data_IF_597522576636
#
_entry.id   IF_597522576636
#
_cell.length_a   1.000
_cell.length_b   1.000
_cell.length_c   1.000
_cell.angle_alpha   90.00
_cell.angle_beta   90.00
_cell.angle_gamma   90.00
#
_symmetry.space_group_name_H-M   'P 1'
#
loop_
_entity.id
_entity.type
_entity.pdbx_description
1 polymer ?
#
# COMPACT_ATOMS: atom_id res chain seq x y z
N UNK A 1 -18.01 -12.26 8.62
CA UNK A 1 -17.45 -10.99 9.45
C UNK A 1 -18.56 -10.16 9.33
N UNK A 2 -18.79 -9.00 9.94
CA UNK A 2 -19.51 -8.29 9.43
C UNK A 2 -18.71 -6.93 9.13
N UNK A 3 -19.07 -5.96 8.34
CA UNK A 3 -18.80 -4.78 7.90
C UNK A 3 -18.11 -3.93 9.04
N UNK A 4 -18.73 -4.00 9.81
CA UNK A 4 -18.14 -2.92 11.35
C UNK A 4 -16.67 -3.88 12.04
N UNK A 5 -16.85 -5.35 12.04
CA UNK A 5 -16.12 -6.15 12.64
C UNK A 5 -14.88 -6.28 11.31
N UNK A 6 -15.12 -6.00 10.40
CA UNK A 6 -13.62 -6.00 9.33
C UNK A 6 -13.16 -4.29 9.45
N UNK A 7 -14.01 -3.21 9.36
CA UNK A 7 -13.18 -2.25 10.10
C UNK A 7 -12.49 -1.92 11.27
N UNK A 8 -13.15 -2.42 12.22
CA UNK A 8 -12.10 -2.83 13.63
C UNK A 8 -10.65 -3.25 13.30
N UNK A 9 -11.17 -4.64 12.45
CA UNK A 9 -9.68 -5.19 12.72
C UNK A 9 -8.74 -4.27 11.55
N UNK A 10 -9.12 -3.59 10.12
CA UNK A 10 -8.20 -3.00 9.64
C UNK A 10 -7.75 -1.69 10.63
N UNK A 11 -8.53 -1.02 11.56
CA UNK A 11 -8.37 -0.27 12.23
C UNK A 11 -6.94 -0.52 13.43
N UNK A 12 -6.91 -1.93 14.16
CA UNK A 12 -5.97 -2.38 14.97
C UNK A 12 -5.04 -2.41 14.00
N UNK A 13 -4.57 -2.95 12.77
CA UNK A 13 -3.48 -2.70 11.71
C UNK A 13 -2.99 -1.31 11.53
N UNK A 14 -3.82 -0.21 11.58
CA UNK A 14 -3.26 1.21 11.38
C UNK A 14 -2.62 1.41 12.72
N UNK A 15 -3.04 1.22 13.62
CA UNK A 15 -2.72 1.26 14.79
C UNK A 15 -1.38 0.72 15.44
N UNK A 16 -1.00 -0.07 14.61
CA UNK A 16 0.14 -1.08 14.55
C UNK A 16 1.37 -0.13 13.62
N UNK A 17 0.82 0.85 12.95
CA UNK A 17 2.16 1.55 11.97
C UNK A 17 2.58 2.91 12.42
N UNK A 18 3.79 2.89 12.90
CA UNK A 18 3.80 4.35 13.36
C UNK A 18 4.46 5.82 12.21
N UNK A 19 3.78 6.64 13.35
CA UNK A 19 3.19 8.20 12.44
C UNK A 19 4.26 8.55 11.93
N UNK A 20 4.26 9.20 10.88
CA UNK A 20 5.72 9.28 9.80
C UNK A 20 5.94 10.74 9.79
N UNK A 21 4.63 11.85 10.24
CA UNK A 21 5.03 12.84 10.25
C UNK A 21 5.04 13.41 8.86
N UNK A 22 4.07 13.29 7.99
CA UNK A 22 3.75 13.03 6.33
C UNK A 22 3.87 14.75 6.07
N UNK A 23 4.42 15.05 5.25
CA UNK A 23 4.38 16.77 4.59
C UNK A 23 3.69 16.43 3.20
N UNK A 24 2.62 15.01 2.65
CA UNK A 24 1.85 14.91 1.52
C UNK A 24 2.43 14.92 0.23
N UNK A 25 3.70 14.76 0.32
CA UNK A 25 4.23 14.95 -1.07
C UNK A 25 4.46 13.54 -2.15
N UNK A 26 3.86 12.88 -1.71
CA UNK A 26 3.65 11.42 -1.87
C UNK A 26 2.84 11.55 -3.39
N UNK A 27 2.04 12.56 -4.07
CA UNK A 27 1.75 12.81 -5.35
C UNK A 27 3.15 12.69 -6.41
N UNK A 28 4.03 13.01 -6.38
CA UNK A 28 5.32 13.51 -6.90
C UNK A 28 5.87 11.90 -7.39
N UNK A 29 5.30 10.74 -6.34
CA UNK A 29 6.00 9.44 -6.25
C UNK A 29 4.99 8.66 -6.40
N UNK A 30 3.50 8.75 -6.63
CA UNK A 30 2.72 7.63 -6.51
C UNK A 30 2.74 6.55 -7.44
N UNK A 31 2.02 5.51 -7.39
CA UNK A 31 1.95 4.56 -7.82
C UNK A 31 0.63 3.48 -7.89
N UNK A 32 0.67 2.53 -8.75
CA UNK A 32 -0.27 1.72 -8.55
C UNK A 32 -0.82 1.16 -6.40
N UNK A 33 -1.33 1.21 -6.03
CA UNK A 33 -1.23 0.66 -4.80
C UNK A 33 -2.85 -0.23 -5.48
N UNK A 34 -2.33 -1.72 -4.07
CA UNK A 34 -3.54 -2.52 -3.90
C UNK A 34 -3.93 -2.50 -2.32
N UNK A 35 -5.08 -2.92 -2.25
CA UNK A 35 -5.78 -2.75 -0.87
C UNK A 35 -6.79 -3.43 -0.68
N UNK A 36 -7.10 -3.56 0.77
CA UNK A 36 -8.00 -4.81 0.95
C UNK A 36 -9.20 -4.24 0.48
N UNK A 37 -10.56 -4.95 0.04
CA UNK A 37 -11.67 -4.59 -0.77
C UNK A 37 -12.11 -3.76 0.31
N UNK A 38 -12.51 -3.98 1.62
CA UNK A 38 -13.26 -2.71 2.34
C UNK A 38 -12.84 -1.57 2.30
N UNK A 39 -11.32 -1.59 2.35
CA UNK A 39 -10.75 0.29 2.16
C UNK A 39 -11.14 0.85 1.17
N UNK A 40 -10.90 -0.24 -0.32
CA UNK A 40 -11.46 0.23 -1.47
C UNK A 40 -12.67 1.09 -1.63
N UNK A 41 -13.66 -0.23 -0.81
CA UNK A 41 -15.14 0.38 -0.67
C UNK A 41 -14.77 1.67 0.18
N UNK A 42 -14.53 1.91 1.00
CA UNK A 42 -14.44 3.22 2.30
C UNK A 42 -14.21 4.22 1.10
N UNK A 43 -12.77 4.54 0.62
CA UNK A 43 -12.52 5.34 -0.45
C UNK A 43 -13.54 5.59 -1.32
N UNK A 44 -14.44 4.77 -2.11
CA UNK A 44 -15.36 5.32 -3.09
C UNK A 44 -16.56 5.42 -2.22
N UNK A 45 -16.85 5.01 -1.33
CA UNK A 45 -17.67 5.76 -0.32
C UNK A 45 -17.93 6.86 -0.11
N UNK A 46 -16.40 7.91 -0.04
CA UNK A 46 -15.95 8.71 0.11
C UNK A 46 -16.30 9.69 -1.45
N UNK A 47 -16.48 9.14 -2.42
CA UNK A 47 -16.90 9.60 -4.09
C UNK A 47 -15.08 9.86 -4.69
N UNK A 48 -14.33 9.05 -3.93
CA UNK A 48 -12.86 8.66 -4.79
C UNK A 48 -12.77 7.01 -5.32
N UNK A 49 -13.58 6.38 -6.35
CA UNK A 49 -13.03 4.83 -6.76
C UNK A 49 -11.77 5.02 -7.31
N UNK A 50 -10.80 4.23 -6.35
CA UNK A 50 -9.58 3.36 -7.20
C UNK A 50 -9.79 2.61 -7.27
N UNK A 51 -9.57 2.30 -9.18
CA UNK A 51 -9.51 0.96 -9.58
C UNK A 51 -8.64 -0.47 -8.94
N UNK A 52 -9.24 -1.33 -9.15
CA UNK A 52 -8.44 -2.88 -8.70
C UNK A 52 -7.06 -2.59 -9.37
N UNK A 53 -6.32 -3.34 -8.57
CA UNK A 53 -4.90 -3.63 -8.52
C UNK A 53 -4.32 -3.55 -10.17
N UNK A 54 -5.14 -4.56 -10.94
CA UNK A 54 -4.94 -5.42 -12.02
C UNK A 54 -4.89 -4.73 -13.28
N UNK A 55 -6.31 -3.73 -13.20
CA UNK A 55 -6.56 -2.59 -14.27
C UNK A 55 -5.50 -1.32 -13.75
N UNK A 56 -4.94 -0.65 -12.74
CA UNK A 56 -3.55 -0.12 -12.15
C UNK A 56 -2.92 -0.36 -12.89
N UNK A 57 -2.08 -1.50 -13.25
CA UNK A 57 -1.18 -1.83 -13.54
C UNK A 57 -1.42 -2.09 -15.37
N UNK A 58 -2.49 -2.27 -15.68
CA UNK A 58 -2.70 -2.39 -17.16
C UNK A 58 -2.79 -0.84 -17.67
N UNK A 59 -3.22 0.10 -17.15
CA UNK A 59 -2.92 1.15 -17.41
C UNK A 59 -1.47 1.65 -17.44
N UNK A 60 -0.66 1.42 -16.33
CA UNK A 60 0.82 1.46 -16.24
C UNK A 60 1.54 0.72 -17.34
N UNK A 61 1.40 -0.52 -17.71
CA UNK A 61 1.84 -0.88 -19.16
C UNK A 61 1.71 -0.41 -20.26
N UNK A 62 0.38 -0.08 -20.40
CA UNK A 62 0.29 0.55 -21.62
C UNK A 62 0.32 2.29 -21.55
N UNK A 63 0.88 2.72 -20.93
CA UNK A 63 0.94 4.29 -20.60
C UNK A 63 2.47 4.43 -20.31
N UNK A 64 3.18 3.65 -19.57
CA UNK A 64 4.50 3.56 -19.03
C UNK A 64 4.32 4.95 -17.53
N UNK A 65 2.85 5.12 -16.83
CA UNK A 65 2.71 5.84 -16.05
C UNK A 65 1.00 5.68 -15.40
N UNK A 66 1.35 5.74 -14.24
CA UNK A 66 -0.29 5.30 -13.53
C UNK A 66 -0.07 6.39 -12.21
N UNK A 67 -1.17 7.44 -11.99
CA UNK A 67 -1.41 9.00 -10.92
C UNK A 67 -2.67 8.32 -10.34
N UNK A 68 -2.58 7.95 -8.93
CA UNK A 68 -3.88 7.63 -8.47
C UNK A 68 -5.09 8.71 -8.07
N UNK A 69 -5.98 8.18 -8.80
CA UNK A 69 -7.25 9.06 -8.89
C UNK A 69 -7.70 10.34 -7.70
N UNK A 70 -6.77 9.27 -6.62
CA UNK A 70 -7.21 10.02 -5.32
C UNK A 70 -6.38 11.16 -5.23
N UNK A 71 -5.25 11.77 -6.01
CA UNK A 71 -4.36 12.63 -6.20
C UNK A 71 -4.97 14.13 -6.66
N UNK A 72 -5.24 14.95 -5.67
CA UNK A 72 -6.54 16.18 -6.32
C UNK A 72 -4.91 17.60 -5.67
N UNK A 73 -5.06 18.19 -6.81
CA UNK A 73 -4.25 19.29 -6.52
C UNK A 73 -2.86 18.70 -6.03
N UNK A 74 -2.26 17.68 -6.23
CA UNK A 74 -0.53 17.20 -5.62
C UNK A 74 -1.11 17.06 -3.94
N UNK A 75 -2.21 16.67 -3.57
CA UNK A 75 -2.74 15.85 -2.12
C UNK A 75 -3.91 14.57 -2.52
N UNK A 76 -3.42 13.56 -1.29
CA UNK A 76 -4.27 12.89 -0.95
C UNK A 76 -5.77 13.74 -0.53
N UNK A 77 -7.14 13.17 -1.72
CA UNK A 77 -8.28 13.79 -1.08
C UNK A 77 -8.79 12.72 -0.06
N UNK A 78 -8.30 11.72 -0.10
CA UNK A 78 -8.73 10.66 1.34
C UNK A 78 -7.67 10.04 2.62
N UNK A 79 -6.90 11.10 2.84
CA UNK A 79 -5.68 10.79 3.50
C UNK A 79 -6.02 10.12 4.42
N UNK A 80 -7.31 10.07 5.41
CA UNK A 80 -7.39 9.26 6.82
C UNK A 80 -8.16 8.32 6.30
N UNK A 81 -8.66 8.10 5.03
CA UNK A 81 -8.78 6.45 4.80
C UNK A 81 -7.76 5.91 3.91
N UNK A 82 -6.79 6.20 4.01
CA UNK A 82 -5.98 5.62 3.19
C UNK A 82 -5.51 4.34 3.79
N UNK A 83 -5.23 3.43 2.54
CA UNK A 83 -5.34 2.05 2.95
C UNK A 83 -3.68 1.83 3.63
N UNK A 84 -3.69 0.34 3.99
CA UNK A 84 -2.45 0.23 5.00
C UNK A 84 -1.30 0.08 3.98
N UNK A 85 -1.34 0.21 2.56
CA UNK A 85 0.40 0.21 2.03
C UNK A 85 0.70 1.65 1.62
N UNK A 86 -0.36 2.77 2.21
CA UNK A 86 -0.41 3.87 2.22
C UNK A 86 0.42 4.63 2.96
N UNK A 87 -0.10 4.06 4.22
CA UNK A 87 0.09 4.31 5.82
C UNK A 87 1.67 3.61 5.64
N UNK A 88 2.03 2.30 5.63
CA UNK A 88 3.16 2.01 5.38
C UNK A 88 4.30 3.14 4.99
N UNK A 89 4.23 3.67 3.79
CA UNK A 89 5.07 4.94 3.52
C UNK A 89 5.02 5.62 4.32
N UNK A 90 6.67 5.45 3.90
CA UNK A 90 7.70 6.40 5.39
C UNK A 90 7.73 6.08 6.40
N UNK A 91 7.35 4.60 6.63
CA UNK A 91 7.03 3.93 8.11
C UNK A 91 8.17 2.56 8.41
N UNK A 92 7.99 2.25 6.76
CA UNK A 92 8.79 0.51 6.44
C UNK A 92 10.47 1.16 5.51
N UNK A 93 10.98 0.06 6.55
CA UNK A 93 12.41 0.25 5.28
C UNK A 93 12.46 -0.12 3.71
N UNK A 94 11.20 -0.96 3.58
CA UNK A 94 11.42 -0.88 1.84
C UNK A 94 10.43 0.02 1.36
N UNK A 95 9.64 0.79 2.00
CA UNK A 95 8.73 1.82 1.94
C UNK A 95 9.02 3.22 2.19
N UNK A 96 10.51 3.71 2.38
CA UNK A 96 11.15 4.85 2.54
C UNK A 96 10.44 5.96 1.72
N UNK A 97 10.15 7.17 2.68
CA UNK A 97 9.48 8.34 2.02
C UNK A 97 11.05 9.22 1.33
N UNK A 98 10.62 9.38 -0.01
CA UNK A 98 12.02 10.50 -0.95
C UNK A 98 12.13 11.37 0.13
N UNK A 99 11.21 12.13 0.56
CA UNK A 99 11.35 13.35 1.28
C UNK A 99 11.80 13.36 2.85
N UNK A 100 12.02 12.29 3.27
CA UNK A 100 12.53 12.31 4.46
C UNK A 100 11.77 11.92 5.80
N UNK A 101 10.51 12.08 5.21
CA UNK A 101 9.45 11.76 6.18
C UNK A 101 9.90 10.22 7.17
N UNK A 102 9.73 10.20 8.45
CA UNK A 102 10.05 8.80 9.05
C UNK A 102 9.26 9.15 9.76
N UNK A 103 9.23 7.69 11.15
CA UNK A 103 8.83 7.91 12.73
C UNK A 103 9.43 8.44 13.56
N UNK A 104 8.50 9.74 14.43
CA UNK A 104 9.94 10.21 15.14
C UNK A 104 10.32 9.24 16.28
N UNK A 105 9.48 8.06 16.71
CA UNK A 105 10.09 7.08 17.77
C UNK A 105 9.86 5.81 17.09
N UNK A 106 10.73 4.88 17.73
CA UNK A 106 10.81 3.38 17.04
C UNK A 106 11.76 2.83 16.06
N UNK A 107 11.56 4.26 14.77
CA UNK A 107 12.64 3.70 13.85
C UNK A 107 11.40 2.90 12.75
N UNK A 108 11.96 3.39 11.42
CA UNK A 108 11.15 1.98 9.92
C UNK A 108 10.77 0.55 10.85
N UNK A 109 9.66 0.17 10.31
CA UNK A 109 9.20 -0.92 10.78
C UNK A 109 10.14 -1.60 9.67
N UNK A 110 10.66 -3.11 10.19
CA UNK A 110 11.19 -3.84 9.33
C UNK A 110 10.57 -4.52 8.24
N UNK A 111 11.31 -4.75 7.11
CA UNK A 111 10.55 -5.28 5.80
C UNK A 111 9.21 -6.85 6.23
N UNK A 112 9.86 -7.67 7.31
CA UNK A 112 9.14 -8.29 7.90
C UNK A 112 7.61 -8.13 8.43
N UNK A 113 8.03 -7.12 9.36
CA UNK A 113 6.86 -6.44 9.89
C UNK A 113 5.54 -5.65 8.88
N UNK A 114 6.25 -4.76 7.97
CA UNK A 114 5.68 -4.21 7.04
C UNK A 114 5.17 -5.09 6.11
N UNK A 115 5.26 -6.45 5.69
CA UNK A 115 4.72 -7.39 5.04
C UNK A 115 3.66 -7.57 5.66
N UNK A 116 3.81 -8.38 6.89
CA UNK A 116 3.02 -8.93 7.85
C UNK A 116 1.68 -8.03 7.90
N UNK A 117 2.00 -6.93 7.87
CA UNK A 117 0.61 -5.76 8.58
C UNK A 117 -0.09 -6.15 6.92
N UNK A 118 0.79 -6.25 5.85
CA UNK A 118 -0.25 -6.14 4.55
C UNK A 118 -1.01 -7.57 4.37
N UNK A 119 0.05 -8.55 4.32
CA UNK A 119 -0.52 -9.97 4.68
C UNK A 119 -2.11 -10.16 5.25
N UNK A 120 -1.94 -9.55 7.19
CA UNK A 120 -2.88 -9.69 7.72
C UNK A 120 -4.20 -9.13 6.97
N UNK A 121 -3.96 -7.40 6.85
CA UNK A 121 -4.73 -6.76 6.43
C UNK A 121 -5.48 -7.48 4.56
N UNK A 122 -5.12 -7.87 4.28
CA UNK A 122 -5.47 -8.67 2.93
C UNK A 122 -6.09 -9.79 3.34
N UNK A 123 -5.70 -10.48 4.55
CA UNK A 123 -6.71 -11.61 5.24
C UNK A 123 -7.93 -11.59 6.07
N UNK A 124 -8.00 -10.53 6.15
CA UNK A 124 -9.59 -10.01 7.35
C UNK A 124 -10.39 -10.03 6.28
N UNK A 125 -11.44 -11.16 6.20
CA UNK A 125 -12.74 -11.82 5.77
C UNK A 125 -12.29 -11.57 4.28
N UNK A 126 -11.43 -11.67 3.67
CA UNK A 126 -11.39 -11.37 2.26
C UNK A 126 -12.11 -12.34 1.34
N UNK A 127 -13.24 -11.99 0.85
CA UNK A 127 -14.05 -13.13 -0.35
C UNK A 127 -13.13 -13.37 -1.35
N UNK A 128 -11.75 -12.67 -1.80
CA UNK A 128 -10.98 -12.94 -2.86
C UNK A 128 -9.26 -13.75 -2.35
N UNK A 129 -9.55 -14.22 -1.20
CA UNK A 129 -8.54 -14.97 -0.75
C UNK A 129 -9.24 -15.90 0.00
N UNK A 130 -8.61 -17.35 -0.39
CA UNK A 130 -9.10 -18.42 0.60
C UNK A 130 -7.95 -18.53 1.49
N UNK A 131 -7.96 -19.46 2.61
CA UNK A 131 -7.36 -19.71 3.79
C UNK A 131 -6.02 -20.38 2.84
N UNK A 132 -5.94 -21.33 2.12
CA UNK A 132 -4.69 -21.72 1.22
C UNK A 132 -3.85 -20.38 0.41
N UNK A 133 -4.70 -19.11 0.10
CA UNK A 133 -3.95 -18.80 -0.46
C UNK A 133 -3.42 -17.02 0.20
N UNK A 134 -4.12 -17.23 1.50
CA UNK A 134 -3.25 -16.28 2.42
C UNK A 134 -1.89 -17.08 3.47
N UNK A 135 -2.11 -18.61 3.58
CA UNK A 135 -0.85 -19.22 3.84
C UNK A 135 0.27 -19.00 2.59
N UNK A 136 -0.27 -19.05 1.45
CA UNK A 136 0.48 -18.48 0.13
C UNK A 136 1.51 -17.65 0.48
N UNK A 137 0.55 -16.48 0.74
CA UNK A 137 1.04 -15.09 0.65
C UNK A 137 2.03 -15.00 2.02
N UNK A 138 1.40 -15.49 2.99
CA UNK A 138 2.59 -15.66 3.75
C UNK A 138 4.33 -16.13 3.51
N UNK A 139 3.94 -17.44 3.40
CA UNK A 139 4.71 -18.10 2.71
C UNK A 139 5.84 -17.55 1.79
N UNK A 140 5.48 -16.74 0.78
CA UNK A 140 5.55 -16.28 -0.12
C UNK A 140 6.49 -14.17 0.70
N UNK A 141 5.83 -14.08 1.36
CA UNK A 141 6.22 -12.80 2.14
C UNK A 141 7.51 -13.11 3.07
N UNK A 142 7.73 -14.35 3.51
CA UNK A 142 8.60 -14.65 4.47
C UNK A 142 10.11 -15.00 3.68
N UNK A 143 9.74 -15.22 2.48
CA UNK A 143 10.71 -15.55 1.35
C UNK A 143 11.48 -14.13 0.65
N UNK A 144 12.94 -13.97 1.00
CA UNK A 144 13.78 -13.12 1.06
C UNK A 144 13.55 -12.67 -0.32
N UNK A 145 13.58 -13.55 -1.50
CA UNK A 145 13.46 -13.32 -2.83
C UNK A 145 12.27 -12.61 -3.63
N UNK A 146 10.90 -12.68 -2.68
CA UNK A 146 9.82 -12.32 -3.00
C UNK A 146 10.07 -10.93 -2.59
N UNK A 147 10.59 -10.69 -0.99
CA UNK A 147 10.92 -9.36 -0.42
C UNK A 147 11.70 -8.65 -1.36
N UNK A 148 12.76 -8.81 -2.03
CA UNK A 148 13.30 -8.47 -3.02
C UNK A 148 12.78 -7.64 -4.15
N UNK A 149 12.40 -8.67 -4.98
CA UNK A 149 10.81 -8.42 -5.71
C UNK A 149 10.20 -7.38 -5.69
N UNK A 150 9.11 -7.67 -4.34
CA UNK A 150 8.37 -6.34 -4.18
C UNK A 150 9.43 -5.34 -3.47
N UNK A 151 10.08 -4.96 -3.12
CA UNK A 151 10.86 -3.97 -2.54
C UNK A 151 11.14 -3.27 -4.05
N UNK A 152 12.00 -4.01 -4.77
CA UNK A 152 12.26 -2.96 -6.02
C UNK A 152 10.78 -2.41 -6.93
N UNK A 153 9.79 -3.56 -7.02
CA UNK A 153 8.60 -3.18 -7.19
C UNK A 153 7.91 -2.09 -6.56
N UNK A 154 7.98 -1.84 -5.42
CA UNK A 154 7.41 -0.46 -4.51
C UNK A 154 8.38 0.78 -4.47
N UNK A 155 9.81 0.48 -4.51
CA UNK A 155 10.44 1.45 -4.64
C UNK A 155 11.03 1.89 -6.06
N UNK A 156 10.19 1.91 -7.14
CA UNK A 156 10.14 2.47 -8.77
C UNK A 156 9.40 3.39 -8.59
N UNK A 157 10.35 4.44 -8.02
CA UNK A 157 9.42 5.87 -7.78
C UNK A 157 9.73 6.60 -9.08
N UNK A 158 9.06 7.23 -9.39
CA UNK A 158 9.00 8.09 -10.56
C UNK A 158 9.84 9.18 -10.64
N UNK A 159 10.54 8.85 -9.78
CA UNK A 159 11.93 9.68 -9.72
C UNK A 159 13.32 9.31 -10.18
N UNK A 160 13.35 8.99 -11.57
CA UNK A 160 14.74 8.77 -12.30
C UNK A 160 14.59 7.58 -13.05
N UNK A 161 13.42 7.45 -13.41
CA UNK A 161 13.30 5.88 -14.05
C UNK A 161 13.92 5.37 -15.35
N UNK A 162 14.61 4.23 -16.01
CA UNK A 162 15.27 3.60 -16.42
C UNK A 162 14.32 2.85 -17.25
N UNK A 163 14.66 2.60 -18.51
CA UNK A 163 13.46 1.90 -19.34
C UNK A 163 13.62 0.54 -19.06
N UNK A 164 12.29 -0.31 -19.25
CA UNK A 164 11.62 -1.72 -18.97
C UNK A 164 12.50 -2.21 -19.47
N UNK A 165 13.12 -3.34 -19.38
CA UNK A 165 13.64 -4.45 -20.20
C UNK A 165 12.59 -4.89 -21.02
N UNK A 166 12.79 -4.76 -22.36
CA UNK A 166 11.77 -5.07 -23.29
C UNK A 166 11.70 -7.01 -23.26
#
# INVERSE_FOLDING_TARGET
MRRSDIDAALRAIYDQIPEVGCVGRCADVCGPIEMHPRERQRIAQAGVPIPPWQEQLDVLARTGDYSCPALIEGRCSVYELRPVICRLWGAAQTLVCPYGCRPAQGGLLSDEDAYGLLAQALAIANPQLDDGAIDRLRRSLANPATRVTMRQYVTRTRLGRPPLPG
#
